data_IF_997759733209
#
_entry.id   IF_997759733209
#
_cell.length_a   1.000
_cell.length_b   1.000
_cell.length_c   1.000
_cell.angle_alpha   90.00
_cell.angle_beta   90.00
_cell.angle_gamma   90.00
#
_symmetry.space_group_name_H-M   'P 1'
#
loop_
_entity.id
_entity.type
_entity.pdbx_description
1 polymer ?
#
# COMPACT_ATOMS: atom_id res chain seq x y z
N UNK A 1 33.13 14.20 1.71
CA UNK A 1 32.87 12.63 1.86
C UNK A 1 32.45 12.46 0.33
N UNK A 2 31.61 13.26 -0.43
CA UNK A 2 30.86 13.01 -1.37
C UNK A 2 32.08 12.40 -2.84
N UNK A 3 33.60 13.51 -2.65
CA UNK A 3 34.40 12.64 -3.02
C UNK A 3 35.17 11.41 -2.84
N UNK A 4 35.16 11.50 -1.44
CA UNK A 4 35.67 9.80 -1.31
C UNK A 4 34.21 8.86 -1.91
N UNK A 5 33.07 9.18 -2.02
CA UNK A 5 32.28 8.52 -2.65
C UNK A 5 32.47 7.73 -3.70
N UNK A 6 33.60 8.93 -4.76
CA UNK A 6 34.00 8.65 -6.00
C UNK A 6 32.85 9.64 -7.32
N UNK A 7 32.82 10.99 -6.55
CA UNK A 7 32.22 11.87 -7.36
C UNK A 7 33.36 12.71 -7.68
N UNK A 8 33.28 13.50 -8.89
CA UNK A 8 34.11 14.21 -9.53
C UNK A 8 34.25 15.55 -8.85
N UNK A 9 35.24 16.15 -8.40
CA UNK A 9 35.45 17.46 -7.51
C UNK A 9 34.72 18.32 -8.45
N UNK A 10 34.29 18.92 -9.86
CA UNK A 10 34.07 20.01 -10.39
C UNK A 10 32.54 19.66 -10.57
N UNK A 11 32.00 18.14 -10.47
CA UNK A 11 30.53 18.14 -10.29
C UNK A 11 30.20 18.62 -8.91
N UNK A 12 30.75 18.39 -7.62
CA UNK A 12 30.53 18.82 -6.26
C UNK A 12 30.34 19.82 -6.40
N UNK A 13 31.30 21.02 -7.39
CA UNK A 13 31.15 22.28 -7.09
C UNK A 13 30.47 23.11 -7.60
N UNK A 14 30.06 22.39 -8.71
CA UNK A 14 27.93 22.59 -9.61
C UNK A 14 26.99 22.31 -8.78
N UNK A 15 27.19 21.37 -7.54
CA UNK A 15 25.82 21.24 -6.71
C UNK A 15 25.17 22.38 -5.85
N UNK A 16 24.48 23.16 -6.00
CA UNK A 16 23.71 24.29 -5.41
C UNK A 16 23.68 23.77 -4.42
N UNK A 17 22.82 22.68 -3.87
CA UNK A 17 22.80 22.88 -2.50
C UNK A 17 23.13 20.86 -2.28
N UNK A 18 23.19 20.69 -1.05
CA UNK A 18 23.47 19.18 -0.64
C UNK A 18 23.00 19.17 0.93
N UNK A 19 21.86 17.79 1.08
CA UNK A 19 20.95 17.64 1.78
C UNK A 19 21.62 15.67 1.92
N UNK A 20 21.43 15.70 3.38
CA UNK A 20 21.67 14.55 4.01
C UNK A 20 20.25 13.72 4.00
N UNK A 21 19.49 12.61 3.81
CA UNK A 21 18.75 12.11 4.34
C UNK A 21 19.02 11.09 5.67
N UNK A 22 18.34 10.99 6.95
CA UNK A 22 18.39 10.05 7.72
C UNK A 22 17.29 8.91 7.56
N UNK A 23 17.51 8.07 8.59
CA UNK A 23 16.75 6.84 7.92
C UNK A 23 15.63 6.83 8.56
N UNK A 24 14.34 6.62 7.86
CA UNK A 24 13.02 6.50 8.44
C UNK A 24 12.44 5.66 9.56
N UNK A 25 12.04 6.45 10.64
CA UNK A 25 11.85 5.74 11.67
C UNK A 25 10.24 4.84 11.76
N UNK A 26 9.91 3.88 12.38
CA UNK A 26 8.62 3.85 12.62
C UNK A 26 7.29 4.96 12.64
N UNK A 27 7.38 6.05 12.92
CA UNK A 27 6.68 6.64 13.01
C UNK A 27 6.23 7.97 11.75
N UNK A 28 7.49 7.70 11.07
CA UNK A 28 7.72 8.31 9.82
C UNK A 28 6.90 7.37 9.23
N UNK A 29 6.95 6.44 8.91
CA UNK A 29 6.56 5.57 7.95
C UNK A 29 5.15 5.05 7.92
N UNK A 30 4.33 5.21 9.30
CA UNK A 30 3.27 5.27 9.93
C UNK A 30 2.42 6.49 9.16
N UNK A 31 3.59 7.75 9.47
CA UNK A 31 2.58 9.06 8.68
C UNK A 31 2.59 9.03 7.37
N UNK A 32 3.61 8.65 6.44
CA UNK A 32 3.69 8.27 5.27
C UNK A 32 2.23 7.66 4.73
N UNK A 33 1.82 6.64 5.37
CA UNK A 33 0.79 5.16 5.21
C UNK A 33 -0.47 6.29 5.42
N UNK A 34 -0.45 6.91 6.07
CA UNK A 34 -1.76 7.58 6.29
C UNK A 34 -2.23 9.39 6.01
N UNK A 35 -0.96 10.01 6.30
CA UNK A 35 -1.18 11.78 6.12
C UNK A 35 -1.47 12.00 4.91
N UNK A 36 -0.40 11.39 4.24
CA UNK A 36 -0.73 12.37 2.48
C UNK A 36 -2.16 12.54 2.12
N UNK A 37 -2.21 13.00 0.93
CA UNK A 37 -3.85 12.97 0.29
C UNK A 37 -3.68 11.92 -0.82
N UNK A 38 -2.60 11.68 -1.46
CA UNK A 38 -2.70 9.91 -1.94
C UNK A 38 -1.87 9.06 -0.88
N UNK A 39 -2.24 8.84 0.55
CA UNK A 39 -1.68 7.69 1.36
C UNK A 39 -1.83 6.52 0.29
N UNK A 40 -0.93 5.32 0.65
CA UNK A 40 -1.45 4.17 0.59
C UNK A 40 -2.78 3.47 1.12
N UNK A 41 -3.09 3.61 1.90
CA UNK A 41 -4.29 3.10 2.64
C UNK A 41 -5.36 3.54 2.08
N UNK A 42 -5.21 5.39 1.58
CA UNK A 42 -6.42 5.64 0.98
C UNK A 42 -6.62 5.09 -0.29
N UNK A 43 -5.74 5.09 -1.08
CA UNK A 43 -5.86 4.44 -2.48
C UNK A 43 -6.61 3.07 -1.91
N UNK A 44 -6.36 2.01 -1.48
CA UNK A 44 -6.72 0.90 -1.17
C UNK A 44 -8.18 0.83 -0.61
N UNK A 45 -8.35 1.84 0.21
CA UNK A 45 -9.60 2.22 0.74
C UNK A 45 -10.52 2.86 0.03
N UNK A 46 -10.28 3.36 -1.11
CA UNK A 46 -10.94 3.49 -2.22
C UNK A 46 -11.30 2.57 -3.90
N UNK A 47 -10.40 1.82 -3.62
CA UNK A 47 -10.49 0.98 -4.27
C UNK A 47 -11.38 0.10 -3.92
N UNK A 48 -11.32 -0.65 -2.52
CA UNK A 48 -12.38 -1.64 -1.80
C UNK A 48 -13.75 -0.62 -2.01
N UNK A 49 -14.37 0.86 -1.65
CA UNK A 49 -15.03 1.05 -1.92
C UNK A 49 -15.67 0.98 -2.93
N UNK A 50 -15.08 1.00 -4.30
CA UNK A 50 -15.82 0.73 -5.47
C UNK A 50 -16.59 -0.56 -5.75
N UNK A 51 -15.98 -1.75 -4.69
CA UNK A 51 -16.94 -2.66 -4.78
C UNK A 51 -17.86 -2.84 -3.49
N UNK A 52 -18.02 -1.60 -3.38
CA UNK A 52 -19.14 -1.58 -2.28
C UNK A 52 -18.83 -2.33 -0.62
N UNK A 53 -17.55 -1.94 -0.43
CA UNK A 53 -16.44 -2.74 0.98
C UNK A 53 -15.92 -1.93 1.71
N UNK A 54 -15.99 -1.63 3.09
CA UNK A 54 -14.76 -0.99 3.53
C UNK A 54 -13.82 -1.47 4.12
N UNK A 55 -12.59 -0.52 3.66
CA UNK A 55 -11.25 -1.12 4.88
C UNK A 55 -10.84 -0.57 5.48
N UNK A 56 -10.64 -1.21 6.09
CA UNK A 56 -10.04 -0.60 7.60
C UNK A 56 -8.68 -1.20 8.27
N UNK A 57 -8.23 -0.17 8.30
CA UNK A 57 -6.84 -0.55 8.77
C UNK A 57 -6.51 0.08 9.99
N UNK A 58 -6.60 -1.05 11.11
CA UNK A 58 -5.70 -1.12 12.76
C UNK A 58 -5.11 0.06 13.09
N UNK A 59 -4.54 0.24 14.04
CA UNK A 59 -3.36 1.38 14.29
C UNK A 59 -2.45 0.10 14.48
N UNK A 60 -2.43 -1.08 15.09
CA UNK A 60 -1.81 -1.96 15.09
C UNK A 60 -1.07 -2.57 13.90
N UNK A 61 -1.71 -2.66 13.07
CA UNK A 61 -1.32 -3.05 11.55
C UNK A 61 -0.57 -2.13 10.93
N UNK A 62 -0.35 -0.97 11.04
CA UNK A 62 0.33 0.24 10.29
C UNK A 62 1.35 0.20 11.26
N UNK A 63 1.70 0.24 12.24
CA UNK A 63 3.06 -0.10 13.34
C UNK A 63 3.64 -1.21 12.51
N UNK A 64 2.77 -2.45 12.43
CA UNK A 64 3.33 -3.91 11.82
C UNK A 64 3.51 -3.87 10.47
N UNK A 65 3.24 -3.07 9.75
CA UNK A 65 3.53 -2.84 8.29
C UNK A 65 4.42 -1.77 7.90
N UNK A 66 4.93 -1.07 8.87
CA UNK A 66 6.49 -0.16 9.35
C UNK A 66 7.19 -1.12 9.78
N UNK A 67 7.32 -1.94 10.85
CA UNK A 67 8.24 -2.85 11.14
C UNK A 67 8.64 -3.53 10.07
N UNK A 68 7.69 -4.12 9.71
CA UNK A 68 7.79 -5.30 8.26
C UNK A 68 9.18 -4.34 7.29
N UNK A 69 8.11 -3.18 7.26
CA UNK A 69 9.06 -2.14 5.87
C UNK A 69 11.00 -1.74 6.29
N UNK A 70 11.03 -2.05 7.68
CA UNK A 70 12.83 -1.59 8.32
C UNK A 70 13.49 -3.23 8.27
N UNK A 71 12.72 -3.78 8.73
CA UNK A 71 13.35 -5.19 8.77
C UNK A 71 13.54 -5.98 7.50
N UNK A 72 13.28 -5.07 6.28
CA UNK A 72 13.52 -5.58 4.89
C UNK A 72 14.37 -4.49 4.63
N UNK A 73 15.02 -3.52 5.31
CA UNK A 73 15.48 -2.53 4.49
C UNK A 73 15.31 -2.22 3.77
N UNK A 74 13.76 -1.75 3.04
CA UNK A 74 13.27 -1.15 2.13
C UNK A 74 12.35 0.02 2.37
N UNK A 75 12.71 0.72 3.54
CA UNK A 75 12.01 1.54 3.69
C UNK A 75 10.61 2.13 3.13
N UNK A 76 10.62 3.62 2.70
CA UNK A 76 8.87 3.88 2.47
C UNK A 76 8.81 2.91 0.90
N UNK A 77 9.49 2.78 0.10
CA UNK A 77 9.69 2.10 -0.81
C UNK A 77 8.63 0.50 -0.83
N UNK A 78 9.23 -0.25 0.11
CA UNK A 78 8.68 -1.35 0.52
C UNK A 78 7.16 -1.22 1.01
N UNK A 79 6.71 -0.70 1.73
CA UNK A 79 5.40 -0.14 2.11
C UNK A 79 4.37 -0.85 1.19
N UNK A 80 4.44 0.01 -0.34
CA UNK A 80 3.89 -0.84 -1.24
C UNK A 80 3.24 -2.15 -1.54
N UNK A 81 4.68 -3.07 -1.84
CA UNK A 81 4.58 -3.98 -2.13
C UNK A 81 4.47 -5.13 -0.84
N UNK A 82 4.75 -4.80 0.73
CA UNK A 82 3.63 -5.27 2.04
C UNK A 82 2.54 -5.42 1.27
N UNK A 83 1.58 -4.36 1.75
CA UNK A 83 0.07 -3.79 1.28
C UNK A 83 -0.25 -4.74 0.00
N UNK A 84 0.53 -4.60 -1.46
CA UNK A 84 -0.08 -5.09 -2.01
C UNK A 84 -0.19 -6.85 -2.12
N UNK A 85 1.14 -7.61 -1.40
CA UNK A 85 1.01 -8.78 -1.06
C UNK A 85 -0.11 -9.42 -0.04
N UNK A 86 -0.53 -8.12 0.81
CA UNK A 86 -1.56 -8.76 1.88
C UNK A 86 -2.64 -8.96 1.41
N UNK A 87 -2.99 -7.85 0.09
CA UNK A 87 -4.60 -7.90 -0.06
C UNK A 87 -5.00 -8.55 -1.12
N UNK A 88 -3.54 -8.78 -2.06
CA UNK A 88 -3.46 -9.10 -3.23
C UNK A 88 -4.86 -10.36 -3.45
N UNK A 89 -4.67 -11.24 -2.44
CA UNK A 89 -6.14 -12.72 -2.32
C UNK A 89 -7.09 -12.04 -1.88
N UNK A 90 -6.87 -11.17 -0.98
CA UNK A 90 -8.15 -10.60 -0.76
C UNK A 90 -9.17 -9.68 -1.89
N UNK A 91 -8.35 -8.85 -2.74
CA UNK A 91 -8.73 -8.11 -3.41
C UNK A 91 -9.51 -9.03 -4.54
N UNK A 92 -8.48 -9.73 -4.91
CA UNK A 92 -9.42 -11.33 -6.00
C UNK A 92 -10.21 -11.86 -5.44
N UNK A 93 -10.73 -12.04 -4.21
CA UNK A 93 -11.78 -12.68 -3.82
C UNK A 93 -13.31 -11.70 -3.81
N UNK A 94 -12.91 -10.44 -3.67
CA UNK A 94 -13.94 -9.73 -3.36
C UNK A 94 -14.92 -9.17 -4.34
N UNK A 95 -14.67 -9.79 -5.97
CA UNK A 95 -16.08 -9.57 -6.82
C UNK A 95 -16.93 -10.91 -6.67
N UNK A 96 -16.30 -12.22 -6.33
CA UNK A 96 -16.91 -13.28 -5.75
C UNK A 96 -17.65 -13.41 -4.44
N UNK A 97 -17.25 -12.45 -3.20
CA UNK A 97 -18.42 -12.25 -2.66
C UNK A 97 -18.91 -11.32 -2.45
N UNK A 98 -19.92 -11.29 -2.99
CA UNK A 98 -21.28 -10.57 -2.89
C UNK A 98 -22.06 -9.73 -1.88
N UNK A 99 -22.04 -10.10 -0.78
CA UNK A 99 -22.22 -10.09 0.52
C UNK A 99 -20.92 -9.64 1.92
N UNK A 100 -20.03 -8.98 1.20
CA UNK A 100 -18.62 -8.95 2.14
C UNK A 100 -19.12 -6.97 2.47
N UNK A 101 -19.55 -6.94 3.56
CA UNK A 101 -19.51 -5.15 4.21
C UNK A 101 -18.07 -4.80 4.53
N UNK A 102 -17.19 -5.72 5.37
CA UNK A 102 -16.27 -4.81 5.93
C UNK A 102 -14.98 -5.47 5.73
N UNK A 103 -13.65 -5.56 5.48
CA UNK A 103 -12.34 -6.03 5.82
C UNK A 103 -11.82 -4.71 6.93
N UNK A 104 -11.07 -5.84 7.82
CA UNK A 104 -10.41 -5.18 8.94
C UNK A 104 -9.13 -5.64 8.72
N UNK A 105 -7.76 -5.17 8.66
CA UNK A 105 -6.65 -5.19 8.81
C UNK A 105 -6.20 -5.19 10.48
N UNK A 106 -5.69 -5.86 11.13
CA UNK A 106 -5.28 -6.34 12.49
C UNK A 106 -3.88 -7.18 12.17
N UNK A 107 -2.96 -6.97 13.35
CA UNK A 107 -1.46 -6.67 13.54
C UNK A 107 -1.20 -8.28 12.85
N UNK A 108 -2.03 -9.22 13.62
CA UNK A 108 -1.93 -10.97 12.82
C UNK A 108 -1.94 -11.20 11.58
N UNK A 109 -2.59 -10.32 10.56
CA UNK A 109 -2.60 -10.72 9.12
C UNK A 109 -1.25 -10.29 8.39
N UNK A 110 -0.28 -9.37 9.27
CA UNK A 110 1.13 -8.59 8.51
C UNK A 110 2.35 -10.11 9.43
N UNK A 111 1.67 -10.01 10.48
CA UNK A 111 3.02 -10.62 11.08
C UNK A 111 2.93 -12.51 10.84
N UNK A 112 1.73 -12.94 10.99
CA UNK A 112 1.53 -14.65 10.80
C UNK A 112 1.15 -14.90 8.94
N UNK A 113 0.75 -13.63 8.18
CA UNK A 113 0.04 -14.13 6.84
C UNK A 113 -1.58 -14.75 6.95
N UNK A 114 -2.17 -14.35 8.46
CA UNK A 114 -3.36 -14.88 8.34
C UNK A 114 -4.56 -13.73 7.20
N UNK A 115 -5.41 -14.42 6.82
CA UNK A 115 -6.57 -13.83 6.18
C UNK A 115 -7.19 -12.51 6.81
N UNK A 116 -7.30 -11.39 6.09
CA UNK A 116 -8.27 -10.07 7.22
C UNK A 116 -9.58 -10.41 7.54
N UNK A 117 -9.87 -10.00 8.43
CA UNK A 117 -11.03 -9.78 9.07
C UNK A 117 -12.16 -9.78 8.54
N UNK A 118 -13.13 -10.39 7.71
CA UNK A 118 -14.47 -10.10 6.86
C UNK A 118 -15.60 -10.11 7.77
N UNK A 119 -16.19 -9.32 7.51
CA UNK A 119 -17.90 -8.89 8.21
C UNK A 119 -18.86 -8.67 6.69
N UNK A 120 -19.81 -10.16 7.00
CA UNK A 120 -20.56 -10.34 5.66
C UNK A 120 -22.13 -9.54 6.37
N UNK A 121 -22.40 -8.91 5.35
CA UNK A 121 -23.97 -8.31 5.63
C UNK A 121 -24.75 -9.80 5.28
N UNK A 122 -25.83 -9.55 6.03
CA UNK A 122 -27.13 -10.30 5.93
C UNK A 122 -27.83 -10.04 4.47
N UNK A 123 -27.69 -8.83 3.80
CA UNK A 123 -28.46 -8.28 2.91
C UNK A 123 -27.87 -8.64 1.66
N UNK A 124 -28.44 -10.17 0.78
CA UNK A 124 -28.16 -10.18 -0.59
C UNK A 124 -28.15 -8.79 -1.45
N UNK A 125 -27.15 -8.08 -2.06
CA UNK A 125 -27.50 -7.33 -2.50
C UNK A 125 -27.78 -8.34 -4.46
N UNK A 126 -28.48 -8.06 -5.25
CA UNK A 126 -28.45 -8.60 -6.67
C UNK A 126 -27.21 -8.54 -7.24
N UNK A 127 -27.02 -9.41 -8.13
CA UNK A 127 -26.35 -9.62 -9.06
C UNK A 127 -25.86 -8.64 -10.27
N UNK A 128 -25.24 -7.50 -9.84
CA UNK A 128 -25.38 -6.64 -11.42
C UNK A 128 -23.38 -5.96 -11.52
N UNK A 129 -22.67 -6.82 -12.24
CA UNK A 129 -21.97 -6.13 -12.70
C UNK A 129 -20.47 -7.19 -12.55
N UNK A 130 -20.81 -8.23 -13.70
CA UNK A 130 -19.49 -9.10 -13.69
C UNK A 130 -18.64 -8.77 -14.91
N UNK A 131 -19.04 -7.46 -16.08
CA UNK A 131 -18.12 -7.23 -17.03
C UNK A 131 -17.36 -6.17 -16.90
N UNK A 132 -17.41 -4.87 -15.91
CA UNK A 132 -16.79 -3.83 -15.48
C UNK A 132 -15.67 -4.08 -14.83
N UNK A 133 -15.31 -5.28 -13.99
CA UNK A 133 -14.44 -5.69 -13.20
C UNK A 133 -12.70 -5.93 -13.90
N UNK A 134 -13.08 -6.09 -14.97
CA UNK A 134 -11.76 -6.61 -15.79
C UNK A 134 -10.83 -5.51 -15.91
N UNK A 135 -11.80 -3.66 -16.53
CA UNK A 135 -11.09 -3.37 -16.86
C UNK A 135 -10.09 -2.35 -16.51
N UNK A 136 -10.99 -2.57 -14.85
CA UNK A 136 -9.80 -2.16 -13.57
C UNK A 136 -8.97 -2.77 -13.23
N UNK A 137 -8.85 -4.10 -13.49
CA UNK A 137 -7.82 -4.59 -13.07
C UNK A 137 -6.70 -4.39 -13.99
N UNK A 138 -7.01 -4.31 -15.58
CA UNK A 138 -6.07 -3.87 -16.31
C UNK A 138 -5.61 -2.39 -16.17
N UNK A 139 -6.66 -1.41 -15.91
CA UNK A 139 -6.16 0.11 -16.25
C UNK A 139 -5.11 -0.24 -14.69
N UNK A 140 -5.47 -0.74 -13.59
CA UNK A 140 -4.43 -0.84 -12.23
C UNK A 140 -2.78 -1.39 -12.96
N UNK A 141 -2.72 -2.28 -13.63
CA UNK A 141 -2.10 -2.83 -13.71
C UNK A 141 -1.19 -1.27 -14.82
N UNK A 142 -1.44 -1.02 -15.97
CA UNK A 142 -1.19 -0.33 -16.76
C UNK A 142 -0.35 0.97 -16.19
N UNK A 143 -1.46 1.59 -15.11
CA UNK A 143 -1.37 2.88 -14.32
C UNK A 143 0.07 2.40 -13.21
N UNK A 144 0.35 1.07 -12.71
CA UNK A 144 1.43 1.30 -11.92
C UNK A 144 2.93 0.51 -12.89
N UNK A 145 2.81 0.37 -14.21
CA UNK A 145 3.88 0.49 -15.34
C UNK A 145 3.88 1.48 -15.67
N UNK A 146 3.25 2.71 -16.15
CA UNK A 146 3.88 3.91 -16.42
C UNK A 146 4.20 4.53 -15.43
N UNK A 147 4.42 4.23 -13.84
CA UNK A 147 4.58 5.04 -12.91
C UNK A 147 6.05 4.38 -12.56
N UNK A 148 6.34 3.31 -13.42
CA UNK A 148 7.39 2.98 -12.94
C UNK A 148 8.98 3.74 -14.29
N UNK A 149 7.86 3.91 -15.22
CA UNK A 149 8.73 4.16 -16.11
C UNK A 149 9.11 6.26 -16.48
N UNK A 150 9.14 6.67 -15.28
CA UNK A 150 9.47 8.09 -15.07
C UNK A 150 10.00 8.01 -13.63
#
# INVERSE_FOLDING_TARGET
DLVKYGLIPEFVGRLPVLATLEDLDEEALVTILTKPRNALTKQYQKLFEMEDTKLEFRHDALKAIAKKAIELNTGARGLRSILENMLMDTMFELPSKSNLEEVVINEDVILKGLKPITVHSKKKKGVSGTFQNWFILINFLIFTWTSFLK
#
